data_IF_302951975043
#
_entry.id   IF_302951975043
#
_cell.length_a   1.000
_cell.length_b   1.000
_cell.length_c   1.000
_cell.angle_alpha   90.00
_cell.angle_beta   90.00
_cell.angle_gamma   90.00
#
_symmetry.space_group_name_H-M   'P 1'
#
loop_
_entity.id
_entity.type
_entity.pdbx_description
1 polymer ?
#
# COMPACT_ATOMS: atom_id res chain seq x y z
N UNK A 1 -4.89 -13.74 13.93
CA UNK A 1 -5.46 -15.00 13.56
C UNK A 1 -7.14 -14.82 13.42
N UNK A 2 -7.73 -14.18 13.91
CA UNK A 2 -9.15 -13.38 13.97
C UNK A 2 -9.29 -12.91 12.41
N UNK A 3 -8.20 -12.35 11.74
CA UNK A 3 -7.80 -11.60 10.91
C UNK A 3 -7.83 -12.09 9.36
N UNK A 4 -7.52 -13.34 9.11
CA UNK A 4 -7.44 -14.32 8.70
C UNK A 4 -8.29 -14.29 7.40
N UNK A 5 -8.35 -13.81 6.09
CA UNK A 5 -9.19 -13.91 5.35
C UNK A 5 -8.96 -15.40 4.58
N UNK A 6 -10.18 -16.13 4.29
CA UNK A 6 -10.30 -17.15 3.17
C UNK A 6 -9.56 -16.68 1.61
N UNK A 7 -8.95 -18.05 1.38
CA UNK A 7 -8.29 -17.74 0.62
C UNK A 7 -9.37 -17.35 -0.86
N UNK A 8 -10.59 -17.61 -1.02
CA UNK A 8 -11.42 -17.14 -2.26
C UNK A 8 -11.77 -16.25 -2.06
N UNK A 9 -11.70 -15.46 -0.58
CA UNK A 9 -12.49 -14.13 -0.75
C UNK A 9 -11.24 -12.92 -0.46
N UNK A 10 -9.98 -13.03 -0.64
CA UNK A 10 -9.44 -12.52 -1.00
C UNK A 10 -9.16 -11.77 -2.09
N UNK A 11 -9.24 -10.37 -1.99
CA UNK A 11 -9.65 -9.09 -3.18
C UNK A 11 -8.28 -8.48 -3.71
N UNK A 12 -7.67 -7.89 -2.79
CA UNK A 12 -6.38 -7.25 -2.75
C UNK A 12 -5.38 -8.26 -3.54
N UNK A 13 -4.31 -7.61 -4.15
CA UNK A 13 -3.35 -8.36 -4.84
C UNK A 13 -2.04 -8.51 -4.09
N UNK A 14 -1.38 -9.41 -4.18
CA UNK A 14 0.03 -9.53 -3.49
C UNK A 14 1.28 -9.43 -4.47
N UNK A 15 2.14 -8.35 -4.19
CA UNK A 15 3.11 -7.85 -5.10
C UNK A 15 4.42 -9.34 -4.55
N UNK A 16 5.27 -9.78 -5.66
CA UNK A 16 6.31 -10.57 -5.28
C UNK A 16 7.76 -10.53 -5.88
N UNK A 17 7.46 -9.05 -6.79
CA UNK A 17 9.10 -8.73 -7.37
C UNK A 17 9.15 -7.27 -7.73
N UNK A 18 9.95 -6.80 -7.42
CA UNK A 18 10.76 -5.32 -8.23
C UNK A 18 9.84 -5.15 -9.87
N UNK A 19 9.89 -6.13 -10.38
CA UNK A 19 9.98 -5.79 -11.89
C UNK A 19 7.88 -5.70 -11.53
N UNK A 20 7.06 -7.15 -10.65
CA UNK A 20 5.84 -6.45 -11.06
C UNK A 20 5.37 -5.36 -10.68
N UNK A 21 6.59 -4.99 -9.33
CA UNK A 21 5.78 -3.37 -8.65
C UNK A 21 6.05 -2.45 -9.91
N UNK A 22 6.94 -2.50 -10.35
CA UNK A 22 7.37 -1.32 -11.05
C UNK A 22 6.17 -1.35 -12.42
N UNK A 23 5.70 -2.55 -12.76
CA UNK A 23 4.35 -2.67 -13.75
C UNK A 23 2.88 -2.05 -13.18
N UNK A 24 2.85 -2.33 -11.84
CA UNK A 24 1.77 -1.67 -10.78
C UNK A 24 1.97 -0.45 -10.89
N UNK A 25 2.53 0.48 -10.76
CA UNK A 25 2.54 1.47 -10.48
C UNK A 25 2.86 2.09 -11.52
N UNK A 26 2.99 2.38 -12.67
CA UNK A 26 3.10 2.54 -13.74
C UNK A 26 1.48 2.89 -14.29
N UNK A 27 0.63 2.23 -13.89
CA UNK A 27 -1.01 2.30 -14.50
C UNK A 27 -1.24 3.75 -14.76
N UNK A 28 -1.95 3.53 -15.67
CA UNK A 28 -2.72 5.07 -15.70
C UNK A 28 -3.57 5.56 -14.77
N UNK A 29 -4.35 4.16 -14.60
CA UNK A 29 -4.82 4.88 -13.07
C UNK A 29 -4.30 4.77 -11.91
N UNK A 30 -5.22 5.14 -10.63
CA UNK A 30 -4.83 5.29 -9.36
C UNK A 30 -4.91 3.76 -8.78
N UNK A 31 -3.11 3.43 -8.05
CA UNK A 31 -3.30 2.09 -7.65
C UNK A 31 -3.20 2.30 -6.48
N UNK A 32 -3.44 1.56 -5.53
CA UNK A 32 -3.10 1.50 -4.29
C UNK A 32 -2.31 0.35 -3.62
N UNK A 33 -0.81 1.08 -2.79
CA UNK A 33 0.17 0.01 -2.53
C UNK A 33 0.54 0.18 -0.75
N UNK A 34 0.02 -0.86 -0.24
CA UNK A 34 0.09 -1.17 1.53
C UNK A 34 0.90 -1.87 1.73
N UNK A 35 2.23 -1.60 1.94
CA UNK A 35 3.71 -1.67 2.72
C UNK A 35 3.28 -2.50 3.93
N UNK A 36 3.47 -3.13 4.15
CA UNK A 36 3.25 -4.14 5.43
C UNK A 36 4.19 -5.20 6.02
N UNK A 37 3.92 -6.01 7.15
CA UNK A 37 4.60 -7.15 7.33
C UNK A 37 3.50 -8.09 7.86
N UNK A 38 3.86 -8.89 7.47
CA UNK A 38 2.56 -10.60 8.26
C UNK A 38 2.89 -10.34 9.67
N UNK A 39 3.94 -10.12 9.97
CA UNK A 39 4.17 -10.55 11.43
C UNK A 39 3.42 -8.66 12.49
N UNK A 40 3.31 -7.72 11.71
CA UNK A 40 2.82 -6.07 12.44
C UNK A 40 1.32 -6.37 12.69
N UNK A 41 1.09 -5.90 13.90
CA UNK A 41 -0.29 -5.78 13.95
C UNK A 41 -1.30 -5.59 13.42
N UNK A 42 -0.82 -4.39 13.13
CA UNK A 42 -1.83 -3.03 12.45
C UNK A 42 -1.92 -3.42 10.58
N UNK A 43 -0.76 -3.89 10.64
CA UNK A 43 -0.82 -4.49 9.58
C UNK A 43 -1.99 -5.51 8.90
N UNK A 44 -2.24 -6.30 10.09
CA UNK A 44 -3.03 -7.39 10.33
C UNK A 44 -4.67 -6.89 10.52
N UNK A 45 -4.83 -5.33 11.25
CA UNK A 45 -5.79 -4.85 11.49
C UNK A 45 -6.40 -4.41 9.96
N UNK A 46 -5.56 -4.13 9.81
CA UNK A 46 -5.70 -3.48 8.05
C UNK A 46 -6.00 -3.96 6.79
N UNK A 47 -5.67 -5.40 6.57
CA UNK A 47 -5.89 -5.99 6.23
C UNK A 47 -7.20 -6.35 5.88
N UNK A 48 -7.93 -7.06 6.60
CA UNK A 48 -9.39 -7.36 6.26
C UNK A 48 -10.19 -6.17 5.52
N UNK A 49 -9.92 -4.70 6.33
CA UNK A 49 -10.68 -3.43 5.86
C UNK A 49 -10.41 -3.04 4.16
N UNK A 50 -9.42 -3.24 3.84
CA UNK A 50 -8.83 -3.31 2.50
C UNK A 50 -9.46 -3.70 1.66
N UNK A 51 -9.19 -5.13 1.84
CA UNK A 51 -9.65 -6.45 0.98
C UNK A 51 -11.40 -6.27 0.81
N UNK A 52 -11.89 -5.83 1.90
CA UNK A 52 -13.23 -5.36 1.77
C UNK A 52 -13.76 -4.17 0.92
N UNK A 53 -12.99 -3.53 0.69
CA UNK A 53 -13.08 -2.58 -0.13
C UNK A 53 -12.48 -2.66 -1.24
N UNK A 54 -11.72 -3.61 -1.63
CA UNK A 54 -11.32 -3.70 -3.10
C UNK A 54 -12.38 -4.99 -3.57
N UNK A 55 -13.14 -5.62 -2.94
CA UNK A 55 -14.34 -6.56 -2.86
C UNK A 55 -15.22 -5.87 -3.56
N UNK A 56 -15.48 -4.66 -2.62
CA UNK A 56 -16.93 -3.97 -2.55
C UNK A 56 -17.05 -2.75 -4.11
N UNK A 57 -15.92 -2.56 -3.87
CA UNK A 57 -15.66 -1.47 -4.89
C UNK A 57 -14.56 -1.62 -6.38
N UNK A 58 -14.27 -2.97 -6.25
CA UNK A 58 -13.39 -3.37 -7.40
C UNK A 58 -12.26 -2.34 -7.22
N UNK A 59 -11.54 -1.65 -6.55
CA UNK A 59 -10.25 -1.14 -6.05
C UNK A 59 -9.40 -1.82 -6.47
N UNK A 60 -8.07 -1.37 -7.31
CA UNK A 60 -6.94 -1.78 -7.27
C UNK A 60 -5.81 -1.27 -6.49
N UNK A 61 -6.08 -2.90 -4.95
CA UNK A 61 -4.98 -2.46 -4.27
C UNK A 61 -4.53 -3.90 -4.66
N UNK A 62 -2.89 -3.19 -3.86
CA UNK A 62 -1.81 -3.92 -3.48
C UNK A 62 -1.43 -4.24 -2.73
N UNK A 63 -0.42 -5.67 -1.84
CA UNK A 63 0.04 -5.89 -0.76
C UNK A 63 1.87 -6.51 -1.13
N UNK A 64 2.43 -5.74 -0.23
CA UNK A 64 4.04 -5.83 -0.46
C UNK A 64 4.20 -6.35 1.44
N UNK A 65 4.28 -7.45 1.84
CA UNK A 65 5.00 -8.52 2.67
C UNK A 65 6.40 -8.12 2.50
N UNK A 66 7.27 -7.45 3.75
CA UNK A 66 8.81 -7.28 3.91
C UNK A 66 9.12 -8.69 4.36
N UNK A 67 8.23 -9.42 5.12
CA UNK A 67 8.62 -10.25 5.74
C UNK A 67 8.96 -11.21 5.09
N UNK A 68 8.29 -11.45 4.08
CA UNK A 68 8.62 -12.62 3.07
C UNK A 68 8.82 -12.35 1.38
N UNK A 69 9.17 -11.26 1.63
CA UNK A 69 9.96 -10.91 0.02
C UNK A 69 11.16 -10.74 0.07
N UNK A 70 11.98 -11.32 -1.08
CA UNK A 70 13.38 -11.31 -1.40
C UNK A 70 13.90 -10.40 -1.33
N UNK A 71 14.76 -10.07 -0.32
CA UNK A 71 15.74 -9.21 0.19
C UNK A 71 16.15 -7.68 -0.75
N UNK A 72 16.94 -8.52 -2.02
CA UNK A 72 17.60 -8.09 -3.08
C UNK A 72 16.27 -7.14 -4.10
N UNK A 73 15.45 -7.80 -4.18
CA UNK A 73 14.42 -7.70 -5.00
C UNK A 73 13.20 -6.42 -4.01
N UNK A 74 13.30 -6.49 -2.53
CA UNK A 74 12.76 -5.10 -1.91
C UNK A 74 13.65 -4.15 -1.79
N UNK A 75 14.87 -4.30 -1.35
CA UNK A 75 15.87 -2.79 -1.79
C UNK A 75 15.62 -2.33 -3.31
N UNK A 76 15.69 -3.07 -3.94
CA UNK A 76 15.19 -2.10 -5.53
C UNK A 76 14.18 -1.54 -5.57
N UNK A 77 12.67 -1.88 -4.79
CA UNK A 77 11.82 -1.04 -4.94
C UNK A 77 12.08 -0.12 -3.65
N UNK A 78 12.75 -0.31 -2.58
CA UNK A 78 13.17 0.89 -1.46
C UNK A 78 14.19 1.81 -2.30
N UNK A 79 14.73 1.86 -3.40
CA UNK A 79 15.87 2.38 -4.24
C UNK A 79 15.21 3.17 -5.32
N UNK A 80 13.81 3.00 -5.61
CA UNK A 80 12.74 3.04 -6.67
C UNK A 80 13.14 3.80 -6.99
N UNK A 81 13.48 5.12 -6.09
CA UNK A 81 12.87 6.45 -6.61
C UNK A 81 11.83 7.18 -5.96
N UNK A 82 10.78 6.20 -5.64
CA UNK A 82 9.09 6.45 -5.05
C UNK A 82 9.67 7.43 -3.86
N UNK A 83 9.17 8.02 -3.52
CA UNK A 83 9.06 9.02 -2.15
C UNK A 83 7.57 8.84 -1.57
N UNK A 84 7.80 8.71 -0.07
CA UNK A 84 6.79 8.63 1.03
C UNK A 84 6.74 10.39 0.64
N UNK A 85 5.29 10.87 0.67
CA UNK A 85 4.57 12.01 0.59
C UNK A 85 4.81 12.86 2.07
N UNK A 86 5.04 13.90 2.43
CA UNK A 86 5.86 14.42 3.45
C UNK A 86 4.49 14.34 4.52
N UNK A 87 3.11 14.31 4.38
CA UNK A 87 2.44 14.01 5.41
C UNK A 87 2.20 12.73 6.22
N UNK A 88 2.94 11.89 5.54
CA UNK A 88 3.15 10.48 5.69
C UNK A 88 4.48 10.02 6.36
N UNK A 89 5.48 10.83 6.48
CA UNK A 89 6.95 10.89 6.70
C UNK A 89 6.22 11.48 8.41
N UNK A 90 7.42 11.08 9.11
CA UNK A 90 7.11 11.11 10.85
C UNK A 90 7.65 13.09 10.91
N UNK A 91 8.81 13.35 10.27
CA UNK A 91 8.54 14.99 10.97
C UNK A 91 7.75 15.75 9.73
N UNK A 92 7.03 14.91 9.00
CA UNK A 92 5.90 15.74 8.25
C UNK A 92 6.40 17.09 7.54
N UNK A 93 7.21 17.24 7.47
CA UNK A 93 8.25 18.83 6.71
C UNK A 93 8.52 18.53 5.24
N UNK A 94 9.18 17.28 4.75
CA UNK A 94 9.56 17.13 3.66
C UNK A 94 9.15 15.87 3.22
N UNK A 95 8.99 15.51 1.55
CA UNK A 95 8.92 14.05 1.47
C UNK A 95 10.38 13.75 1.85
N UNK A 96 10.29 12.41 1.24
CA UNK A 96 11.50 11.18 1.89
C UNK A 96 11.27 9.88 0.68
N UNK A 97 12.75 9.43 0.62
CA UNK A 97 12.95 8.40 -0.22
C UNK A 97 11.79 7.07 0.82
N UNK A 98 11.60 6.02 -0.22
CA UNK A 98 11.12 5.07 0.86
C UNK A 98 12.16 4.37 1.62
N UNK A 99 13.94 4.75 0.67
CA UNK A 99 15.19 3.94 1.40
C UNK A 99 14.95 4.64 3.10
N UNK A 100 14.48 5.54 2.91
CA UNK A 100 14.83 6.36 4.38
C UNK A 100 14.47 5.24 5.67
N UNK A 101 13.57 4.43 5.24
CA UNK A 101 12.65 4.19 6.44
C UNK A 101 11.18 4.53 6.88
N UNK A 102 10.47 3.53 6.95
CA UNK A 102 8.87 4.08 7.80
C UNK A 102 8.57 3.07 8.44
N UNK A 103 7.31 3.28 8.93
CA UNK A 103 6.60 2.24 9.98
C UNK A 103 5.45 1.90 9.17
N UNK A 104 5.09 0.23 9.27
CA UNK A 104 3.89 -0.25 8.62
C UNK A 104 2.54 -0.10 9.45
N UNK A 105 1.46 -0.15 8.99
CA UNK A 105 1.29 -0.03 7.53
C UNK A 105 1.89 0.87 6.42
N UNK A 106 2.22 1.09 5.87
CA UNK A 106 2.20 2.41 5.31
C UNK A 106 1.57 2.45 3.24
N UNK A 107 0.98 2.84 3.02
CA UNK A 107 -0.25 3.33 1.93
C UNK A 107 0.41 4.16 0.86
N UNK A 108 0.99 4.00 -0.20
CA UNK A 108 1.19 4.54 -1.20
C UNK A 108 0.04 4.48 -2.18
N UNK A 109 -0.06 5.59 -2.89
CA UNK A 109 -0.73 5.79 -3.75
C UNK A 109 0.46 6.08 -4.67
N UNK A 110 -0.58 5.80 -6.17
CA UNK A 110 0.98 6.17 -7.63
C UNK A 110 -0.28 6.11 -8.80
N UNK A 111 0.05 6.97 -9.66
CA UNK A 111 -0.55 7.22 -11.04
C UNK A 111 0.71 7.43 -11.56
N UNK A 112 0.93 6.61 -12.90
CA UNK A 112 1.80 6.84 -13.80
C UNK A 112 3.27 6.69 -13.25
N UNK A 113 3.27 5.87 -12.77
CA UNK A 113 4.92 5.85 -11.57
C UNK A 113 5.37 6.75 -11.13
N UNK A 114 4.59 7.59 -10.21
CA UNK A 114 4.03 8.80 -9.41
C UNK A 114 3.45 8.65 -8.25
N UNK A 115 3.60 9.07 -6.53
CA UNK A 115 3.27 8.61 -5.81
C UNK A 115 2.08 10.10 -6.26
N UNK A 116 0.93 9.92 -5.57
CA UNK A 116 -0.24 10.79 -5.75
C UNK A 116 -0.50 11.61 -4.33
N UNK A 117 -0.81 9.97 -3.57
CA UNK A 117 -1.44 10.37 -2.02
C UNK A 117 -0.55 9.68 -1.13
N UNK A 118 -0.98 9.35 0.37
CA UNK A 118 -0.76 8.65 1.03
C UNK A 118 -1.38 7.88 2.23
N UNK A 119 -1.51 7.03 3.06
CA UNK A 119 -2.02 7.25 4.25
C UNK A 119 -0.94 6.89 5.25
N UNK A 120 -0.61 7.12 6.92
CA UNK A 120 0.08 6.61 7.31
C UNK A 120 -0.30 5.78 8.16
N UNK A 121 -0.46 4.43 8.49
CA UNK A 121 -0.70 3.59 9.18
C UNK A 121 -1.94 2.78 9.86
N UNK A 122 -2.61 2.34 10.05
CA UNK A 122 -4.10 1.93 10.10
C UNK A 122 -4.98 3.09 10.37
N UNK A 123 -6.17 2.73 9.61
CA UNK A 123 -7.28 3.52 8.83
C UNK A 123 -8.36 2.74 9.11
N UNK A 124 -9.56 3.39 9.58
CA UNK A 124 -11.05 2.45 9.49
C UNK A 124 -11.34 2.48 7.98
N UNK A 125 -12.34 1.70 7.79
CA UNK A 125 -12.99 1.22 6.57
C UNK A 125 -13.89 2.88 5.98
N UNK A 126 -14.22 3.69 6.60
CA UNK A 126 -15.15 4.89 6.57
C UNK A 126 -13.80 6.03 5.95
N UNK A 127 -12.42 6.04 6.50
CA UNK A 127 -11.39 6.84 6.64
C UNK A 127 -10.98 6.42 4.90
N UNK A 128 -10.87 5.46 5.25
CA UNK A 128 -10.30 4.82 4.13
C UNK A 128 -11.12 4.43 2.89
N UNK A 129 -12.47 5.05 3.12
CA UNK A 129 -13.24 4.59 1.34
C UNK A 129 -13.02 6.25 1.33
N UNK A 130 -13.15 7.11 2.11
CA UNK A 130 -13.28 8.72 1.75
C UNK A 130 -11.74 9.42 1.24
N UNK A 131 -10.90 8.55 1.84
CA UNK A 131 -9.76 8.68 0.63
C UNK A 131 -9.33 8.11 -0.41
N UNK A 132 -10.14 6.79 -0.69
CA UNK A 132 -10.27 6.33 -2.35
C UNK A 132 -10.92 7.17 -3.01
N UNK A 133 -12.36 7.75 -2.84
CA UNK A 133 -12.99 8.93 -3.10
C UNK A 133 -12.17 10.25 -3.71
N UNK A 134 -11.07 10.63 -2.72
CA UNK A 134 -10.16 11.63 -3.10
C UNK A 134 -9.19 11.84 -4.04
N UNK A 135 -8.50 10.25 -3.95
CA UNK A 135 -8.03 9.96 -5.10
C UNK A 135 -8.31 9.38 -6.13
N UNK A 136 -10.03 9.35 -6.35
CA UNK A 136 -10.23 8.66 -7.26
C UNK A 136 -10.11 7.39 -8.03
N UNK A 137 -10.31 6.71 -7.14
CA UNK A 137 -10.49 5.12 -7.22
C UNK A 137 -11.91 4.56 -7.04
N UNK A 138 -12.79 5.39 -6.34
CA UNK A 138 -13.72 4.72 -6.14
C UNK A 138 -14.76 6.51 -6.01
N UNK A 139 -16.34 6.29 -6.40
CA UNK A 139 -17.21 7.08 -6.29
C UNK A 139 -17.80 7.82 -5.62
#
# INVERSE_FOLDING_TARGET
>A
LNNIIPKEEVAYKTVSTYDEYMKVIKSKKVIMTVFGRNSCYWCNKFKPIYNEVAKEQGADIYYIDSDSFNKDEYNKILNSGLNIPAKCTESKEKDLPLSSGFGTPLTIFTKKGKEVDCIGGYVNKASLESKLKTVGMIK
#
